data_IF_748998690033
#
_entry.id   IF_748998690033
#
_cell.length_a   1.000
_cell.length_b   1.000
_cell.length_c   1.000
_cell.angle_alpha   90.00
_cell.angle_beta   90.00
_cell.angle_gamma   90.00
#
_symmetry.space_group_name_H-M   'P 1'
#
loop_
_entity.id
_entity.type
_entity.pdbx_description
1 polymer ?
#
# COMPACT_ATOMS: atom_id res chain seq x y z
N UNK A 1 4.23 24.18 -23.83
CA UNK A 1 3.46 24.17 -24.35
C UNK A 1 2.49 22.81 -23.65
N UNK A 2 1.47 22.37 -23.97
CA UNK A 2 0.85 21.60 -23.82
C UNK A 2 0.83 20.84 -25.05
N UNK A 3 1.16 19.68 -24.97
CA UNK A 3 0.22 18.45 -26.11
C UNK A 3 -0.48 17.38 -25.61
N UNK A 4 -1.64 17.41 -26.23
CA UNK A 4 -3.23 16.60 -26.17
C UNK A 4 -2.62 15.09 -26.80
N UNK A 5 -2.48 13.63 -26.52
CA UNK A 5 -1.82 12.83 -27.88
C UNK A 5 -2.73 11.65 -27.02
N UNK A 6 -2.89 10.43 -27.45
CA UNK A 6 -3.60 9.29 -26.49
C UNK A 6 -2.62 7.93 -26.73
N UNK A 7 -2.30 7.52 -25.93
CA UNK A 7 -1.06 6.05 -25.15
C UNK A 7 -1.57 5.23 -26.47
N UNK A 8 -0.35 4.72 -26.70
CA UNK A 8 -0.48 3.78 -27.34
C UNK A 8 -0.84 2.46 -26.62
N UNK A 9 -1.67 0.94 -27.08
CA UNK A 9 -1.99 -0.26 -26.26
C UNK A 9 -0.70 -0.45 -25.28
N UNK A 10 0.46 -0.06 -25.16
CA UNK A 10 1.21 -0.41 -24.14
C UNK A 10 1.51 0.57 -22.99
N UNK A 11 0.60 1.93 -23.07
CA UNK A 11 0.73 2.93 -22.38
C UNK A 11 2.00 3.99 -22.49
N UNK A 12 2.57 3.85 -23.57
CA UNK A 12 3.94 4.28 -24.21
C UNK A 12 3.40 5.86 -24.51
N UNK A 13 4.43 6.96 -24.22
CA UNK A 13 4.02 8.09 -25.19
C UNK A 13 4.98 8.30 -26.06
N UNK A 14 5.49 7.34 -27.10
CA UNK A 14 5.75 7.36 -28.31
C UNK A 14 5.02 8.11 -29.22
N UNK A 15 3.48 7.97 -29.21
CA UNK A 15 2.82 8.64 -30.52
C UNK A 15 3.24 10.51 -29.98
N UNK A 16 3.31 10.95 -28.88
CA UNK A 16 3.70 12.26 -28.24
C UNK A 16 5.37 12.57 -28.77
N UNK A 17 6.14 11.82 -28.79
CA UNK A 17 7.12 12.06 -29.24
C UNK A 17 7.91 12.17 -30.83
N UNK A 18 6.96 11.15 -31.49
CA UNK A 18 6.83 11.25 -32.89
C UNK A 18 5.94 12.70 -33.26
N UNK A 19 5.08 12.90 -32.57
CA UNK A 19 3.92 14.27 -32.53
C UNK A 19 5.33 15.29 -32.98
N UNK A 20 6.26 15.51 -31.37
CA UNK A 20 7.20 16.38 -31.48
C UNK A 20 8.38 16.76 -32.71
N UNK A 21 8.82 15.31 -33.03
CA UNK A 21 9.51 15.37 -34.02
C UNK A 21 8.99 15.96 -34.97
N UNK A 22 7.94 15.66 -35.65
CA UNK A 22 7.44 16.06 -36.71
C UNK A 22 6.96 17.42 -37.02
N UNK A 23 6.79 18.31 -35.50
CA UNK A 23 6.55 19.66 -35.67
C UNK A 23 7.84 20.47 -35.38
N UNK A 24 9.02 19.47 -34.65
CA UNK A 24 10.35 20.47 -34.90
C UNK A 24 11.23 19.20 -35.50
N UNK A 25 11.43 18.87 -36.85
CA UNK A 25 12.38 18.29 -37.18
C UNK A 25 13.75 18.57 -37.37
N UNK A 26 14.15 20.08 -37.28
CA UNK A 26 15.77 20.65 -37.13
C UNK A 26 16.29 20.55 -35.64
N UNK A 27 15.20 20.29 -34.64
CA UNK A 27 15.48 20.17 -33.07
C UNK A 27 16.21 19.19 -32.82
N UNK A 28 17.17 19.49 -31.79
CA UNK A 28 17.33 18.46 -31.00
C UNK A 28 16.33 18.04 -29.71
N UNK A 29 16.02 16.92 -30.35
CA UNK A 29 15.15 16.72 -29.24
C UNK A 29 15.48 15.75 -27.97
N UNK A 30 15.34 15.85 -26.04
CA UNK A 30 15.15 15.18 -25.67
C UNK A 30 14.88 15.11 -24.65
N UNK A 31 14.19 13.60 -24.36
CA UNK A 31 13.34 13.17 -23.54
C UNK A 31 14.00 12.92 -21.88
N UNK A 32 13.36 13.41 -21.20
CA UNK A 32 14.16 13.33 -19.61
C UNK A 32 13.45 12.27 -18.92
N UNK A 33 13.75 12.06 -18.44
CA UNK A 33 13.05 10.84 -17.08
C UNK A 33 13.78 11.29 -15.83
N UNK A 34 12.81 10.80 -14.77
CA UNK A 34 13.22 10.34 -13.29
C UNK A 34 12.65 9.60 -12.40
N UNK A 35 12.91 9.02 -11.18
CA UNK A 35 12.65 8.08 -10.42
C UNK A 35 13.16 6.98 -10.84
N UNK A 36 12.31 6.11 -11.12
CA UNK A 36 13.03 4.92 -11.75
C UNK A 36 12.66 4.32 -12.65
N UNK A 37 13.09 5.34 -13.42
CA UNK A 37 12.96 5.30 -14.65
C UNK A 37 14.49 4.88 -15.45
N UNK A 38 15.24 3.68 -16.48
CA UNK A 38 16.22 4.03 -17.10
C UNK A 38 16.03 2.86 -19.08
N UNK A 39 17.27 2.87 -19.08
CA UNK A 39 16.75 2.78 -20.50
C UNK A 39 16.55 1.36 -20.65
N UNK A 40 16.21 0.36 -19.88
CA UNK A 40 15.93 -0.48 -20.11
C UNK A 40 14.87 -1.22 -19.15
N UNK A 41 13.64 0.07 -19.05
CA UNK A 41 12.40 -0.05 -18.64
C UNK A 41 11.52 0.51 -19.26
N UNK A 42 11.50 1.89 -20.32
CA UNK A 42 11.14 2.45 -20.98
C UNK A 42 10.87 1.62 -22.35
N UNK A 43 9.57 2.10 -22.84
CA UNK A 43 9.47 1.32 -24.59
C UNK A 43 9.94 2.48 -25.01
N UNK A 44 9.88 3.86 -24.80
CA UNK A 44 9.95 5.20 -25.98
C UNK A 44 12.00 4.97 -26.21
N UNK A 45 12.86 4.20 -25.66
CA UNK A 45 13.91 3.78 -26.64
C UNK A 45 13.91 3.43 -27.74
N UNK A 46 13.17 2.90 -28.30
CA UNK A 46 12.58 2.39 -29.36
C UNK A 46 12.17 3.79 -30.73
N UNK A 47 11.85 4.67 -30.42
CA UNK A 47 11.84 5.91 -31.04
C UNK A 47 13.80 6.73 -31.56
N UNK A 48 13.38 6.66 -32.65
CA UNK A 48 14.53 7.02 -33.35
C UNK A 48 14.84 8.58 -33.89
N UNK A 49 15.89 9.16 -33.21
CA UNK A 49 16.65 10.38 -33.02
C UNK A 49 16.35 11.47 -32.01
N UNK A 50 15.81 10.57 -30.86
CA UNK A 50 15.21 11.17 -30.23
C UNK A 50 16.88 10.78 -28.57
N UNK A 51 17.43 12.15 -27.60
CA UNK A 51 18.12 12.08 -26.98
C UNK A 51 17.55 11.74 -25.65
N UNK A 52 18.27 10.93 -24.64
CA UNK A 52 17.13 10.19 -23.04
C UNK A 52 18.51 10.68 -22.31
N UNK A 53 17.69 11.30 -21.57
CA UNK A 53 18.61 11.68 -20.28
C UNK A 53 17.70 11.13 -18.88
N UNK A 54 18.21 10.60 -18.09
CA UNK A 54 17.85 9.74 -17.12
C UNK A 54 18.15 10.23 -15.28
N UNK A 55 17.64 9.99 -14.64
CA UNK A 55 17.75 10.69 -13.19
C UNK A 55 17.40 12.64 -13.12
N UNK A 56 16.49 12.51 -14.11
CA UNK A 56 16.27 14.13 -14.30
C UNK A 56 15.45 14.39 -13.06
N UNK A 57 15.58 15.24 -11.94
CA UNK A 57 14.93 15.77 -10.90
C UNK A 57 15.06 14.30 -9.98
N UNK A 58 16.03 13.60 -10.04
CA UNK A 58 16.15 12.72 -8.91
C UNK A 58 15.66 11.70 -9.10
N UNK A 59 16.73 10.19 -8.50
CA UNK A 59 16.54 9.27 -8.71
C UNK A 59 15.56 8.36 -7.79
N UNK A 60 15.09 9.18 -6.48
CA UNK A 60 14.15 8.41 -6.07
C UNK A 60 12.70 8.93 -6.61
N UNK A 61 11.58 8.11 -6.66
CA UNK A 61 9.88 8.17 -6.89
C UNK A 61 9.73 8.39 -6.08
N UNK A 62 9.26 9.64 -6.08
CA UNK A 62 8.59 10.52 -4.84
C UNK A 62 6.79 10.44 -4.95
N UNK A 63 6.73 10.11 -5.86
CA UNK A 63 5.47 9.98 -6.52
C UNK A 63 4.63 9.18 -7.38
N UNK A 64 3.61 8.48 -7.69
CA UNK A 64 3.09 7.85 -9.02
C UNK A 64 1.46 8.23 -9.20
N UNK A 65 1.34 8.05 -10.59
CA UNK A 65 -0.39 8.08 -10.64
C UNK A 65 -1.07 7.15 -9.84
N UNK A 66 -0.38 5.72 -10.02
CA UNK A 66 -0.93 4.80 -9.40
C UNK A 66 -1.23 4.71 -8.22
N UNK A 67 -0.39 5.27 -7.42
CA UNK A 67 0.23 5.88 -5.53
C UNK A 67 -1.54 6.18 -5.41
N UNK A 68 -1.69 7.60 -6.36
CA UNK A 68 -2.27 8.25 -6.31
C UNK A 68 -3.76 8.05 -6.52
N UNK A 69 -4.27 7.52 -7.60
CA UNK A 69 -5.20 6.55 -8.04
C UNK A 69 -5.76 5.50 -7.00
N UNK A 70 -4.77 4.78 -6.26
CA UNK A 70 -5.15 4.24 -5.43
C UNK A 70 -5.50 4.39 -3.93
N UNK A 71 -5.30 5.78 -3.48
CA UNK A 71 -5.50 6.67 -2.62
C UNK A 71 -6.96 7.45 -3.22
N UNK A 72 -7.15 7.68 -4.37
CA UNK A 72 -8.98 8.30 -4.84
C UNK A 72 -9.48 6.74 -4.91
N UNK A 73 -9.19 5.15 -4.86
CA UNK A 73 -10.16 4.65 -5.70
C UNK A 73 -10.69 4.33 -3.75
N UNK A 74 -9.82 4.11 -2.80
CA UNK A 74 -9.79 3.35 -1.56
C UNK A 74 -10.09 4.39 -0.45
N UNK A 75 -11.20 4.45 0.13
CA UNK A 75 -10.72 5.36 1.40
C UNK A 75 -9.89 4.61 2.30
N UNK A 76 -9.39 5.94 3.10
CA UNK A 76 -8.08 5.42 4.02
C UNK A 76 -7.26 6.31 4.64
N UNK A 77 -7.24 5.89 5.50
CA UNK A 77 -7.01 7.14 6.98
C UNK A 77 -5.57 7.00 7.43
N UNK A 78 -4.95 7.80 7.71
CA UNK A 78 -3.18 7.40 8.60
C UNK A 78 -3.88 7.47 10.12
N UNK A 79 -2.92 7.13 10.76
CA UNK A 79 -2.62 6.56 12.03
C UNK A 79 -1.13 7.07 12.64
N UNK A 80 -0.82 7.00 13.85
CA UNK A 80 0.28 7.23 14.32
C UNK A 80 0.79 5.93 13.84
N UNK A 81 0.38 4.70 13.99
CA UNK A 81 1.09 3.18 13.24
C UNK A 81 0.96 3.51 11.90
N UNK A 82 0.68 4.42 11.16
CA UNK A 82 1.07 3.95 9.98
C UNK A 82 -0.52 4.00 8.97
N UNK A 83 -0.88 3.80 8.24
CA UNK A 83 -2.11 3.93 7.50
C UNK A 83 -2.60 2.74 6.57
N UNK A 84 -4.25 2.79 6.65
CA UNK A 84 -4.88 1.31 6.28
C UNK A 84 -6.18 2.12 5.08
N UNK A 85 -5.99 1.23 4.19
CA UNK A 85 -7.33 1.16 2.97
C UNK A 85 -8.36 0.15 3.09
N UNK A 86 -9.72 0.71 2.97
CA UNK A 86 -10.76 -0.16 3.10
C UNK A 86 -10.81 -0.21 1.52
N UNK A 87 -10.60 -1.82 1.14
CA UNK A 87 -10.63 -2.47 0.03
C UNK A 87 -11.92 -3.01 -0.31
N UNK A 88 -12.57 -3.25 0.80
CA UNK A 88 -14.28 -3.71 0.03
C UNK A 88 -14.68 -3.56 1.63
N UNK A 89 -16.04 -3.10 1.93
CA UNK A 89 -16.82 -2.46 2.90
C UNK A 89 -18.20 -3.50 2.43
N UNK A 90 -18.88 -4.63 2.51
CA UNK A 90 -20.05 -5.21 2.18
C UNK A 90 -21.29 -3.60 3.39
N UNK A 91 -22.17 -3.17 2.76
CA UNK A 91 -22.90 -2.19 3.57
C UNK A 91 -24.75 -3.31 3.41
N UNK A 92 -24.81 -4.41 2.97
CA UNK A 92 -25.81 -5.83 3.37
C UNK A 92 -25.68 -6.45 4.22
N UNK A 93 -25.79 -7.87 3.99
CA UNK A 93 -26.00 -9.04 4.64
C UNK A 93 -25.14 -9.61 5.24
N UNK A 94 -24.11 -9.33 4.80
CA UNK A 94 -22.68 -9.93 5.27
C UNK A 94 -21.87 -9.64 6.20
N UNK A 95 -21.65 -8.38 6.43
CA UNK A 95 -20.77 -8.02 7.71
C UNK A 95 -19.48 -8.29 7.21
N UNK A 96 -18.70 -8.49 6.33
CA UNK A 96 -17.58 -8.35 5.91
C UNK A 96 -16.96 -6.99 5.55
N UNK A 97 -15.75 -6.93 5.79
CA UNK A 97 -14.74 -5.87 5.94
C UNK A 97 -13.12 -6.42 4.93
N UNK A 98 -12.87 -5.88 4.22
CA UNK A 98 -11.32 -6.20 4.06
C UNK A 98 -10.94 -4.86 4.14
N UNK A 99 -9.40 -4.61 4.70
CA UNK A 99 -8.56 -3.78 4.80
C UNK A 99 -7.00 -4.53 4.46
N UNK A 100 -6.38 -3.23 3.70
CA UNK A 100 -4.83 -3.29 3.84
C UNK A 100 -4.35 -2.20 4.97
N UNK A 101 -3.73 -3.17 6.04
CA UNK A 101 -2.73 -2.16 6.96
C UNK A 101 -1.12 -2.07 6.25
N UNK A 102 -0.98 -1.31 6.27
CA UNK A 102 0.20 -0.44 6.20
C UNK A 102 1.56 -0.03 7.62
N UNK A 103 2.12 -1.29 8.11
CA UNK A 103 2.57 -0.71 9.59
C UNK A 103 4.40 -0.28 9.04
N UNK A 104 4.13 1.34 9.50
CA UNK A 104 5.23 1.46 9.09
C UNK A 104 6.57 0.91 10.50
N UNK A 105 7.61 1.18 10.08
CA UNK A 105 8.81 0.70 10.66
C UNK A 105 8.83 1.10 11.83
N UNK A 106 9.36 0.36 13.18
CA UNK A 106 9.29 0.80 14.47
C UNK A 106 7.76 1.43 14.97
N UNK A 107 6.59 0.73 14.30
CA UNK A 107 5.49 1.57 15.14
C UNK A 107 4.68 -0.29 15.28
N UNK A 108 3.10 0.05 15.92
CA UNK A 108 2.49 -0.99 16.40
C UNK A 108 1.07 -0.13 16.47
N UNK A 109 0.32 -1.39 16.80
CA UNK A 109 -1.31 -1.07 16.58
C UNK A 109 -1.64 -0.83 18.10
N UNK A 110 -2.24 -0.39 18.81
CA UNK A 110 -2.83 -0.75 20.12
C UNK A 110 -3.49 -2.46 20.45
N UNK A 111 -3.17 -2.43 21.77
CA UNK A 111 -3.12 -4.11 22.10
C UNK A 111 -4.92 -3.94 22.73
N UNK A 112 -5.93 -4.76 22.01
CA UNK A 112 -6.97 -4.67 21.26
C UNK A 112 -8.09 -5.64 21.28
N UNK A 113 -9.33 -5.61 21.65
CA UNK A 113 -10.03 -6.25 21.22
C UNK A 113 -11.50 -6.28 20.42
N UNK A 114 -12.03 -7.03 20.24
CA UNK A 114 -13.37 -6.99 19.35
C UNK A 114 -14.31 -7.64 20.04
N UNK A 115 -15.66 -7.77 19.75
CA UNK A 115 -16.79 -7.69 20.86
C UNK A 115 -17.73 -8.82 19.62
N UNK A 116 -17.78 -8.25 19.15
CA UNK A 116 -18.59 -8.86 17.38
C UNK A 116 -17.80 -8.90 16.30
N UNK A 117 -16.95 -9.11 16.09
CA UNK A 117 -15.80 -9.78 14.57
C UNK A 117 -14.50 -10.50 15.29
N UNK A 118 -14.06 -11.23 14.39
CA UNK A 118 -13.54 -12.45 13.91
C UNK A 118 -12.56 -11.46 13.22
N UNK A 119 -11.10 -11.94 13.02
CA UNK A 119 -10.68 -11.27 11.84
C UNK A 119 -9.15 -12.10 11.59
N UNK A 120 -9.07 -12.10 9.95
CA UNK A 120 -8.14 -12.89 9.11
C UNK A 120 -7.07 -11.79 8.90
N UNK A 121 -5.74 -12.11 9.09
CA UNK A 121 -4.87 -11.29 8.99
C UNK A 121 -3.41 -12.22 7.55
N UNK A 122 -3.16 -11.50 7.02
CA UNK A 122 -2.68 -12.38 5.94
C UNK A 122 -1.32 -11.12 5.54
N UNK A 123 0.02 -11.95 6.00
CA UNK A 123 0.76 -10.87 5.68
C UNK A 123 1.36 -10.77 3.84
N UNK A 124 1.10 -9.45 3.27
CA UNK A 124 1.27 -9.86 2.04
C UNK A 124 2.90 -9.58 1.62
N UNK A 125 3.34 -8.55 2.77
CA UNK A 125 4.63 -7.66 2.19
C UNK A 125 5.39 -7.62 3.42
N UNK A 126 6.79 -8.39 3.81
CA UNK A 126 7.27 -7.77 4.88
C UNK A 126 7.39 -8.96 6.16
N UNK A 127 7.06 -8.40 7.30
CA UNK A 127 7.04 -9.29 8.65
C UNK A 127 6.29 -8.33 10.02
N UNK A 128 6.63 -8.71 10.84
CA UNK A 128 5.65 -8.39 12.37
C UNK A 128 5.43 -9.48 12.94
N UNK A 129 5.65 -8.51 14.18
CA UNK A 129 5.42 -9.67 15.66
C UNK A 129 3.78 -9.56 15.88
N UNK A 130 3.37 -10.38 16.50
CA UNK A 130 2.01 -10.33 17.00
C UNK A 130 1.78 -10.92 18.48
N UNK A 131 1.07 -9.70 19.16
CA UNK A 131 0.95 -10.20 20.58
C UNK A 131 -0.16 -10.85 20.74
N UNK A 132 -0.64 -12.15 21.32
CA UNK A 132 -2.12 -12.70 20.99
C UNK A 132 -2.36 -13.58 22.20
N UNK A 133 -3.30 -13.07 22.50
CA UNK A 133 -4.25 -14.15 23.63
C UNK A 133 -5.76 -13.90 23.70
N UNK A 134 -5.99 -15.55 23.88
CA UNK A 134 -7.35 -15.74 23.78
C UNK A 134 -8.33 -15.93 25.11
N UNK A 135 -7.57 -15.75 26.27
CA UNK A 135 -8.04 -15.40 27.74
C UNK A 135 -7.71 -13.82 27.97
N UNK A 136 -6.90 -13.90 29.33
CA UNK A 136 -6.22 -12.83 29.60
C UNK A 136 -4.94 -11.98 28.73
N UNK A 137 -5.00 -10.92 29.19
CA UNK A 137 -4.29 -9.74 28.37
C UNK A 137 -2.95 -9.94 28.35
N UNK A 138 -2.64 -10.45 29.93
CA UNK A 138 -1.30 -9.98 30.62
C UNK A 138 -0.67 -11.87 30.19
N UNK A 139 -0.98 -12.60 29.65
CA UNK A 139 -0.65 -13.94 29.61
C UNK A 139 -0.99 -14.27 27.94
N UNK A 140 -0.54 -13.32 27.28
CA UNK A 140 0.09 -13.19 25.86
C UNK A 140 1.21 -14.17 25.08
N UNK A 141 0.94 -14.46 23.93
CA UNK A 141 2.49 -15.43 23.52
C UNK A 141 2.60 -14.41 22.68
N UNK A 142 3.93 -14.15 21.87
CA UNK A 142 4.78 -13.30 20.94
C UNK A 142 4.24 -14.17 19.57
N UNK A 143 3.85 -13.78 18.47
CA UNK A 143 4.15 -14.74 16.96
C UNK A 143 4.74 -14.01 16.15
N UNK A 144 5.76 -14.61 15.67
CA UNK A 144 6.16 -14.07 14.31
C UNK A 144 5.56 -14.50 12.93
N UNK A 145 5.54 -13.50 12.16
CA UNK A 145 4.67 -13.34 11.23
C UNK A 145 5.78 -12.92 10.14
N UNK A 146 5.86 -13.22 8.77
CA UNK A 146 6.69 -12.97 7.73
C UNK A 146 5.95 -13.11 6.31
N UNK A 147 6.22 -12.84 5.32
CA UNK A 147 5.33 -12.72 3.72
C UNK A 147 5.11 -14.46 3.77
N UNK A 148 3.38 -14.22 3.24
CA UNK A 148 2.45 -15.45 3.23
C UNK A 148 2.31 -16.28 4.33
N UNK A 149 2.89 -15.50 5.31
CA UNK A 149 1.82 -16.40 6.94
C UNK A 149 0.76 -15.63 7.03
N UNK A 150 -0.29 -16.23 7.59
CA UNK A 150 -1.54 -15.94 8.48
C UNK A 150 -1.81 -16.44 9.85
N UNK A 151 -2.71 -15.48 10.08
CA UNK A 151 -3.03 -15.33 11.76
C UNK A 151 -4.64 -15.10 11.66
N UNK A 152 -5.73 -16.07 12.27
CA UNK A 152 -7.16 -16.44 12.76
C UNK A 152 -6.49 -15.66 14.21
N UNK A 153 -7.63 -14.20 14.11
CA UNK A 153 -8.09 -13.79 15.53
C UNK A 153 -9.30 -14.02 15.36
N UNK A 154 -9.83 -14.72 17.01
CA UNK A 154 -10.83 -14.89 17.20
C UNK A 154 -11.53 -13.75 18.06
N UNK A 155 -12.73 -13.70 17.87
CA UNK A 155 -13.74 -12.81 18.73
C UNK A 155 -13.13 -12.64 20.31
N UNK A 156 -13.29 -11.46 20.38
CA UNK A 156 -12.80 -11.82 22.29
C UNK A 156 -11.06 -11.97 22.34
N UNK A 157 -10.38 -12.24 21.53
CA UNK A 157 -9.27 -12.47 21.45
C UNK A 157 -8.41 -10.99 21.41
N UNK A 158 -7.48 -11.00 22.91
CA UNK A 158 -6.47 -10.02 22.96
C UNK A 158 -5.47 -9.68 21.68
N UNK A 159 -5.37 -8.92 20.79
CA UNK A 159 -4.47 -9.02 19.82
C UNK A 159 -3.46 -7.32 19.62
N UNK A 160 -2.67 -7.25 19.41
CA UNK A 160 -1.79 -6.17 18.92
C UNK A 160 -0.61 -7.27 17.69
N UNK A 161 -0.48 -5.59 16.27
CA UNK A 161 0.53 -6.12 15.51
C UNK A 161 1.63 -4.89 16.35
N UNK A 162 2.86 -5.35 15.80
CA UNK A 162 3.98 -4.79 16.29
C UNK A 162 4.95 -4.81 15.03
N UNK A 163 5.54 -3.75 14.42
CA UNK A 163 6.50 -3.83 13.16
C UNK A 163 7.85 -3.48 13.89
N UNK A 164 8.72 -4.27 14.77
CA UNK A 164 10.11 -4.03 15.14
C UNK A 164 10.94 -3.45 14.24
N UNK A 165 10.81 -3.81 12.57
CA UNK A 165 11.49 -4.02 11.94
C UNK A 165 12.21 -2.81 10.80
N UNK A 166 12.66 -2.16 9.96
CA UNK A 166 13.23 -1.13 9.43
C UNK A 166 12.32 -0.82 7.90
N UNK A 167 11.76 -2.13 7.57
CA UNK A 167 10.73 -1.97 6.28
C UNK A 167 9.07 -1.85 6.96
N UNK A 168 8.07 -1.65 6.01
CA UNK A 168 6.82 -1.23 6.02
C UNK A 168 6.27 -2.83 6.48
N UNK A 169 5.72 -3.19 7.27
CA UNK A 169 4.58 -4.44 6.77
C UNK A 169 3.07 -4.10 6.36
N UNK A 170 2.90 -5.06 5.60
CA UNK A 170 1.51 -5.11 4.70
C UNK A 170 0.76 -6.05 5.27
N UNK A 171 -0.26 -5.92 5.56
CA UNK A 171 -1.61 -6.88 6.10
C UNK A 171 -2.78 -6.95 5.21
N UNK A 172 -2.97 -7.63 4.70
CA UNK A 172 -4.52 -7.69 4.44
C UNK A 172 -5.37 -8.33 5.23
N UNK A 173 -6.54 -7.22 5.81
CA UNK A 173 -7.14 -7.95 7.42
C UNK A 173 -8.79 -7.79 6.29
N UNK A 174 -9.11 -9.40 7.07
CA UNK A 174 -10.38 -9.77 6.93
C UNK A 174 -11.34 -9.77 7.64
N UNK A 175 -12.35 -8.70 8.11
CA UNK A 175 -13.18 -8.66 9.46
C UNK A 175 -14.14 -9.43 8.86
N UNK A 176 -15.20 -10.60 10.01
CA UNK A 176 -16.31 -10.73 9.95
C UNK A 176 -16.97 -10.88 11.39
N UNK A 177 -18.43 -10.92 10.85
CA UNK A 177 -19.26 -11.48 12.47
C UNK A 177 -20.22 -10.77 12.62
N UNK A 178 -20.98 -10.54 13.73
CA UNK A 178 -22.33 -10.04 13.46
C UNK A 178 -21.96 -8.28 13.18
N UNK A 179 -20.86 -7.71 13.21
CA UNK A 179 -20.90 -6.33 12.98
C UNK A 179 -19.14 -5.92 13.03
N UNK A 180 -18.87 -5.30 11.97
CA UNK A 180 -17.74 -4.76 11.31
C UNK A 180 -17.82 -3.73 11.66
N UNK A 181 -17.72 -2.81 12.43
CA UNK A 181 -17.74 -1.36 12.61
C UNK A 181 -16.72 -1.08 13.62
N UNK A 182 -16.35 0.03 13.53
CA UNK A 182 -15.11 0.93 14.14
C UNK A 182 -15.19 0.75 15.61
N UNK A 183 -16.22 1.32 16.17
CA UNK A 183 -16.62 1.34 17.32
C UNK A 183 -16.49 0.18 17.81
N UNK A 184 -16.40 -0.86 17.52
CA UNK A 184 -16.39 -2.67 18.37
C UNK A 184 -14.73 -2.62 18.43
N UNK A 185 -14.35 -2.10 20.03
CA UNK A 185 -12.66 -1.85 19.83
C UNK A 185 -12.94 -1.72 21.74
N UNK A 186 -12.30 -2.62 22.31
CA UNK A 186 -11.91 -2.64 23.40
C UNK A 186 -10.00 -2.26 23.75
N UNK A 187 -9.59 -1.52 24.12
CA UNK A 187 -7.96 -0.88 23.71
C UNK A 187 -7.43 -1.07 25.37
N UNK A 188 -6.59 -2.06 25.51
CA UNK A 188 -6.13 -1.75 27.22
C UNK A 188 -4.41 -1.06 26.90
N UNK A 189 -3.80 -1.00 25.81
CA UNK A 189 -2.80 -0.11 25.89
C UNK A 189 -2.33 0.15 24.56
N UNK A 190 -1.82 1.36 24.38
CA UNK A 190 -1.21 1.43 22.80
C UNK A 190 0.37 1.24 22.71
N UNK A 191 0.48 0.93 22.02
CA UNK A 191 2.28 1.11 21.50
C UNK A 191 3.06 2.05 21.80
N UNK A 192 4.21 2.05 22.49
CA UNK A 192 4.92 2.60 22.86
C UNK A 192 5.90 2.75 22.73
N UNK A 193 6.74 3.75 22.38
CA UNK A 193 8.21 3.39 21.51
C UNK A 193 9.04 3.52 22.38
#
# INVERSE_FOLDING_TARGET
YVIGFEDDEIGSCINALDMIKKAHPNDKIIFCNGGDRDKNNIPEMKVDGISFEFGVGGDDKINSSSWLLKDWQYSNEKRLWGKFYNLFSDKGDTNVKVKELIIYPKKGLSFQKHFYRSEIWFVSKGQCLVNYSEGNADDYKEISLKTEDSLFIKKEAWHQIINPYDQPCHIVEIQYGEKTIEDDIERLRYYDE
#
